data_IF_852923712975
#
_entry.id   IF_852923712975
#
_cell.length_a   1.000
_cell.length_b   1.000
_cell.length_c   1.000
_cell.angle_alpha   90.00
_cell.angle_beta   90.00
_cell.angle_gamma   90.00
#
_symmetry.space_group_name_H-M   'P 1'
#
loop_
_entity.id
_entity.type
_entity.pdbx_description
1 polymer ?
#
# COMPACT_ATOMS: atom_id res chain seq x y z
N UNK A 1 -22.36 -31.19 -11.24
CA UNK A 1 -22.85 -30.82 -12.49
C UNK A 1 -21.35 -29.66 -12.28
N UNK A 2 -21.54 -28.60 -11.35
CA UNK A 2 -20.43 -27.80 -11.41
C UNK A 2 -18.97 -27.52 -11.44
N UNK A 3 -18.47 -29.10 -10.44
CA UNK A 3 -17.35 -29.21 -10.14
C UNK A 3 -16.60 -29.73 -11.57
N UNK A 4 -17.39 -30.59 -12.42
CA UNK A 4 -16.50 -30.96 -13.78
C UNK A 4 -15.90 -29.66 -14.72
N UNK A 5 -17.16 -28.78 -14.71
CA UNK A 5 -16.87 -27.75 -15.55
C UNK A 5 -15.55 -26.87 -15.51
N UNK A 6 -15.23 -26.65 -14.07
CA UNK A 6 -14.42 -26.12 -13.33
C UNK A 6 -12.72 -27.18 -13.59
N UNK A 7 -13.00 -28.28 -13.31
CA UNK A 7 -12.06 -29.22 -13.96
C UNK A 7 -11.27 -29.34 -15.09
N UNK A 8 -12.37 -28.79 -16.45
CA UNK A 8 -12.40 -28.81 -17.39
C UNK A 8 -11.10 -27.55 -17.93
N UNK A 9 -12.00 -26.35 -17.04
CA UNK A 9 -11.65 -25.20 -18.05
C UNK A 9 -10.02 -25.36 -16.87
N UNK A 10 -9.33 -25.88 -16.45
CA UNK A 10 -8.22 -25.91 -15.32
C UNK A 10 -7.48 -24.95 -15.78
N UNK A 11 -6.83 -25.49 -16.99
CA UNK A 11 -5.89 -24.58 -18.00
C UNK A 11 -5.86 -23.19 -18.05
N UNK A 12 -7.28 -22.52 -18.40
CA UNK A 12 -7.50 -21.36 -18.96
C UNK A 12 -7.43 -20.60 -17.30
N UNK A 13 -8.21 -20.87 -16.55
CA UNK A 13 -7.75 -20.69 -14.47
C UNK A 13 -6.60 -20.40 -14.71
N UNK A 14 -5.73 -21.63 -14.57
CA UNK A 14 -3.85 -21.77 -14.04
C UNK A 14 -3.36 -20.19 -14.93
N UNK A 15 -3.70 -19.99 -16.65
CA UNK A 15 -2.92 -19.22 -17.20
C UNK A 15 -3.39 -18.09 -16.82
N UNK A 16 -4.48 -17.55 -16.46
CA UNK A 16 -5.54 -16.13 -16.13
C UNK A 16 -4.88 -16.00 -14.83
N UNK A 17 -4.92 -16.63 -13.77
CA UNK A 17 -4.20 -16.81 -12.46
C UNK A 17 -2.44 -16.38 -12.58
N UNK A 18 -1.56 -17.15 -13.71
CA UNK A 18 -0.23 -17.02 -13.68
C UNK A 18 -0.40 -15.90 -14.45
N UNK A 19 -1.12 -15.06 -15.65
CA UNK A 19 -0.81 -13.96 -15.70
C UNK A 19 -0.71 -12.74 -14.39
N UNK A 20 -2.14 -12.93 -14.30
CA UNK A 20 -2.04 -11.73 -12.72
C UNK A 20 -1.04 -12.02 -11.63
N UNK A 21 -0.35 -13.28 -11.44
CA UNK A 21 0.60 -13.38 -10.25
C UNK A 21 2.14 -12.75 -10.80
N UNK A 22 2.35 -13.14 -12.32
CA UNK A 22 3.24 -12.17 -13.10
C UNK A 22 3.44 -10.94 -13.50
N UNK A 23 2.03 -10.52 -13.19
CA UNK A 23 1.96 -8.76 -12.98
C UNK A 23 2.60 -8.04 -11.77
N UNK A 24 1.71 -8.87 -10.33
CA UNK A 24 2.40 -8.81 -9.39
C UNK A 24 3.65 -8.67 -9.06
N UNK A 25 4.33 -9.62 -9.45
CA UNK A 25 5.86 -9.90 -9.15
C UNK A 25 7.11 -9.41 -9.91
N UNK A 26 5.86 -8.40 -11.57
CA UNK A 26 6.73 -7.57 -12.26
C UNK A 26 6.84 -6.12 -11.64
N UNK A 27 5.16 -6.09 -10.83
CA UNK A 27 5.15 -4.96 -9.76
C UNK A 27 6.36 -4.80 -8.65
N UNK A 28 6.52 -5.86 -8.11
CA UNK A 28 6.94 -5.97 -6.70
C UNK A 28 8.86 -5.54 -7.23
N UNK A 29 9.39 -6.39 -8.27
CA UNK A 29 10.41 -5.96 -9.29
C UNK A 29 10.64 -4.52 -9.58
N UNK A 30 9.85 -3.69 -10.37
CA UNK A 30 10.13 -2.40 -9.87
C UNK A 30 9.99 -1.51 -9.27
N UNK A 31 9.29 -2.02 -7.93
CA UNK A 31 9.29 -1.26 -6.87
C UNK A 31 10.95 -1.29 -5.60
N UNK A 32 11.05 -2.45 -5.99
CA UNK A 32 12.30 -3.02 -5.39
C UNK A 32 13.62 -2.30 -6.07
N UNK A 33 13.78 -2.20 -7.83
CA UNK A 33 13.95 -1.82 -8.29
C UNK A 33 14.59 0.65 -8.11
N UNK A 34 13.28 0.99 -7.21
CA UNK A 34 12.80 2.11 -7.26
C UNK A 34 13.32 2.73 -5.99
N UNK A 35 13.03 1.81 -5.02
CA UNK A 35 12.52 1.92 -3.49
C UNK A 35 13.43 1.15 -2.83
N UNK A 36 13.87 0.55 -2.83
CA UNK A 36 14.69 -0.79 -2.57
C UNK A 36 13.96 -1.82 -1.80
N UNK A 37 12.80 -1.95 -1.92
CA UNK A 37 11.88 -2.81 -1.56
C UNK A 37 10.80 -3.35 -2.24
N UNK A 38 10.20 -4.46 -2.35
CA UNK A 38 9.15 -5.37 -3.44
C UNK A 38 8.02 -4.48 -2.52
N UNK A 39 7.74 -4.04 -1.73
CA UNK A 39 6.45 -3.59 -0.94
C UNK A 39 6.68 -2.21 0.30
N UNK A 40 5.77 -1.63 0.21
CA UNK A 40 5.92 -0.31 1.49
C UNK A 40 6.17 -1.38 2.59
N UNK A 41 7.82 -1.53 3.49
CA UNK A 41 7.99 -1.34 4.47
C UNK A 41 7.43 -0.73 5.71
N UNK A 42 6.54 -0.84 6.43
CA UNK A 42 5.76 -0.05 7.77
C UNK A 42 7.39 0.07 9.11
N UNK A 43 7.29 1.11 9.91
CA UNK A 43 8.57 1.08 10.80
C UNK A 43 8.54 0.12 11.59
N UNK A 44 8.31 -1.26 11.51
CA UNK A 44 8.09 -2.55 11.91
C UNK A 44 9.61 -3.12 11.40
N UNK A 45 9.91 -3.13 9.91
CA UNK A 45 10.99 -3.97 9.32
C UNK A 45 12.25 -2.41 8.82
N UNK A 46 11.88 -1.80 8.93
CA UNK A 46 12.93 0.29 8.30
C UNK A 46 13.18 0.80 9.42
N UNK A 47 12.52 0.49 10.81
CA UNK A 47 12.78 0.94 11.66
C UNK A 47 12.39 2.44 11.60
N UNK A 48 11.77 3.30 12.25
CA UNK A 48 11.37 4.42 12.73
C UNK A 48 10.36 5.34 13.33
N UNK A 49 9.42 5.81 13.38
CA UNK A 49 7.94 6.18 14.10
C UNK A 49 7.53 6.19 13.12
N UNK A 50 6.09 5.76 13.38
CA UNK A 50 4.45 6.01 13.50
C UNK A 50 3.85 6.80 14.32
N UNK A 51 3.15 7.67 13.53
CA UNK A 51 2.31 8.69 14.66
C UNK A 51 0.83 8.66 13.94
N UNK A 52 -0.40 8.96 14.68
CA UNK A 52 -1.86 8.99 14.40
C UNK A 52 -2.50 9.79 14.95
N UNK A 53 -2.55 11.08 14.27
CA UNK A 53 -3.04 11.93 14.76
C UNK A 53 -4.79 12.39 14.11
N UNK A 54 -5.21 13.03 14.96
CA UNK A 54 -6.23 13.56 14.44
C UNK A 54 -6.73 14.50 14.85
N UNK A 55 -7.18 15.57 13.78
CA UNK A 55 -7.40 17.05 13.91
C UNK A 55 -9.02 17.68 13.73
N UNK A 56 -8.29 18.16 15.09
CA UNK A 56 -10.25 18.98 15.27
C UNK A 56 -10.45 19.42 14.00
N UNK A 57 -10.19 20.24 13.06
CA UNK A 57 -10.04 20.90 11.79
C UNK A 57 -9.69 20.09 10.27
N UNK A 58 -10.30 20.50 9.27
CA UNK A 58 -10.06 19.45 7.99
C UNK A 58 -8.54 19.81 7.35
N UNK A 59 -7.77 19.02 7.58
CA UNK A 59 -6.16 19.21 7.21
C UNK A 59 -6.43 18.10 6.34
N UNK A 60 -5.82 18.59 5.00
CA UNK A 60 -5.35 17.93 3.69
C UNK A 60 -4.10 16.99 3.72
N UNK A 61 -3.87 16.36 3.22
CA UNK A 61 -2.76 15.35 2.67
C UNK A 61 -1.64 15.94 2.99
N UNK A 62 -1.51 17.40 2.03
CA UNK A 62 -0.43 18.23 1.42
C UNK A 62 0.05 18.56 2.54
N UNK A 63 -0.81 19.52 3.45
CA UNK A 63 -0.70 19.79 4.55
C UNK A 63 0.43 19.56 5.30
N UNK A 64 0.09 18.15 5.72
CA UNK A 64 0.41 17.16 7.04
C UNK A 64 1.86 17.18 6.22
N UNK A 65 2.14 16.59 5.00
CA UNK A 65 3.09 16.48 3.97
C UNK A 65 4.27 17.30 4.39
N UNK A 66 3.94 18.70 4.01
CA UNK A 66 4.22 19.96 3.88
C UNK A 66 5.65 20.32 5.57
N UNK A 67 4.87 19.97 6.92
CA UNK A 67 5.22 19.96 7.93
C UNK A 67 6.73 18.75 7.65
N UNK A 68 6.14 17.72 7.69
CA UNK A 68 7.72 16.93 7.68
C UNK A 68 8.83 17.16 6.44
N UNK A 69 8.08 17.76 5.50
CA UNK A 69 9.42 18.02 4.63
C UNK A 69 10.18 19.15 5.30
N UNK A 70 9.17 19.85 5.50
CA UNK A 70 10.22 21.41 6.15
C UNK A 70 11.05 20.71 7.30
N UNK A 71 10.25 19.80 8.32
CA UNK A 71 11.43 19.22 9.15
C UNK A 71 12.60 18.03 8.73
N UNK A 72 13.01 18.08 7.39
CA UNK A 72 13.91 17.79 6.81
C UNK A 72 13.47 16.02 6.56
N UNK A 73 12.25 15.49 6.77
CA UNK A 73 12.03 14.09 6.39
C UNK A 73 11.65 14.31 5.06
N UNK A 74 12.48 13.65 4.06
CA UNK A 74 11.82 13.78 2.55
C UNK A 74 11.28 13.05 2.39
N UNK A 75 10.73 11.58 2.76
CA UNK A 75 9.94 11.07 2.17
C UNK A 75 8.83 9.97 3.60
N UNK A 76 8.27 11.09 3.86
CA UNK A 76 7.36 10.78 4.81
C UNK A 76 6.35 9.89 4.05
N UNK A 77 5.78 8.66 4.87
CA UNK A 77 4.81 7.83 4.48
C UNK A 77 3.20 8.53 5.41
N UNK A 78 2.29 8.90 4.45
CA UNK A 78 1.17 9.79 5.03
C UNK A 78 -0.29 9.07 4.31
N UNK A 79 -0.99 8.27 5.51
CA UNK A 79 -2.02 7.45 4.53
C UNK A 79 -3.77 8.09 6.07
N UNK A 80 -4.54 8.65 5.06
CA UNK A 80 -5.91 8.68 5.67
C UNK A 80 -6.17 8.02 6.59
N UNK A 81 -6.21 7.69 7.79
CA UNK A 81 -7.18 6.90 8.88
C UNK A 81 -8.46 7.03 8.87
N UNK A 82 -9.54 5.67 8.22
CA UNK A 82 -10.47 5.57 8.29
C UNK A 82 -11.16 4.48 9.65
N UNK A 83 -12.39 5.48 10.33
CA UNK A 83 -12.75 4.36 11.02
C UNK A 83 -14.30 5.16 11.25
N UNK A 84 -15.43 4.43 12.36
CA UNK A 84 -16.38 4.64 12.43
C UNK A 84 -16.40 6.12 13.36
N UNK A 85 -15.48 6.53 13.99
CA UNK A 85 -15.13 7.97 14.99
C UNK A 85 -14.01 8.80 14.76
N UNK A 86 -13.43 8.38 13.31
CA UNK A 86 -12.42 9.29 12.71
C UNK A 86 -12.91 9.65 11.68
N UNK A 87 -12.17 11.47 12.19
CA UNK A 87 -12.52 12.45 11.41
C UNK A 87 -11.43 12.94 11.17
N UNK A 88 -10.92 13.81 9.90
CA UNK A 88 -9.66 14.18 9.78
C UNK A 88 -8.25 13.78 10.22
N UNK A 89 -8.25 12.58 10.24
CA UNK A 89 -7.43 11.65 11.19
C UNK A 89 -6.39 11.24 9.84
N UNK A 90 -5.02 11.01 9.89
CA UNK A 90 -3.58 10.94 9.22
C UNK A 90 -2.67 9.79 10.22
#
# INVERSE_FOLDING_TARGET
MFLFNLVEKRKTYFIFSGIVIGLGILAMVYSFATTGSPFLLGVDFRGGARFEVQFTEEVSETAVEEVFTNAGISNPSIIALRGEDLQNAW
#
